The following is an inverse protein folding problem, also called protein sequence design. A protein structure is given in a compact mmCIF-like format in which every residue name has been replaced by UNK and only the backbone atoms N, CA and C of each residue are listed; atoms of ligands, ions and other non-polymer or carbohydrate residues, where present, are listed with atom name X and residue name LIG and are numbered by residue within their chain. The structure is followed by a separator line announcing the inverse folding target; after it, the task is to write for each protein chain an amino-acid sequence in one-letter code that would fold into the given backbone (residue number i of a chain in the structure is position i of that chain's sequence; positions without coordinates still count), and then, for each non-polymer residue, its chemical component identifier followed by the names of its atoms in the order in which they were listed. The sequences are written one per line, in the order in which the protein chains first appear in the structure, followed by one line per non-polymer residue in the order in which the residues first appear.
data_IF_559848031245
#
_entry.id   IF_559848031245
#
_cell.length_a   1.000
_cell.length_b   1.000
_cell.length_c   1.000
_cell.angle_alpha   90.00
_cell.angle_beta   90.00
_cell.angle_gamma   90.00
#
_symmetry.space_group_name_H-M   'P 1'
#
loop_
_entity.id
_entity.type
_entity.pdbx_description
1 polymer ?
#
# COMPACT_ATOMS: atom_id res chain seq x y z
N UNK A 1 1.53 30.12 4.46
CA UNK A 1 2.35 28.95 4.28
C UNK A 1 1.71 27.73 3.65
N UNK A 2 2.28 27.37 2.33
CA UNK A 2 1.45 26.31 2.14
C UNK A 2 1.28 25.24 2.86
N UNK A 3 0.72 24.24 2.54
CA UNK A 3 -0.10 22.92 3.17
C UNK A 3 0.87 22.09 2.43
N UNK A 4 1.22 21.02 2.48
CA UNK A 4 1.73 19.94 2.10
C UNK A 4 0.50 18.93 1.28
N UNK A 5 -0.35 19.14 1.94
CA UNK A 5 -1.66 18.92 1.15
C UNK A 5 -2.64 19.56 0.04
N UNK A 6 -1.97 20.74 -0.46
CA UNK A 6 -2.38 21.61 -1.17
C UNK A 6 -1.24 21.50 -2.51
N UNK A 7 -0.05 20.65 -2.47
CA UNK A 7 1.06 20.66 -3.38
C UNK A 7 0.40 19.52 -4.51
N UNK A 8 0.96 20.15 -5.70
CA UNK A 8 0.68 18.91 -7.29
C UNK A 8 1.53 17.80 -6.10
N UNK A 9 1.13 16.35 -6.81
CA UNK A 9 1.78 15.48 -5.99
C UNK A 9 3.44 15.26 -6.81
N UNK A 10 4.06 15.82 -8.22
CA UNK A 10 5.06 16.29 -8.25
C UNK A 10 5.80 16.97 -7.51
N UNK A 11 5.45 18.21 -6.60
CA UNK A 11 5.82 18.88 -5.79
C UNK A 11 6.21 18.64 -4.80
N UNK A 12 5.43 16.88 -4.44
CA UNK A 12 5.29 16.55 -3.07
C UNK A 12 7.09 15.56 -3.30
N UNK A 13 7.22 14.82 -4.29
CA UNK A 13 8.01 14.09 -4.43
C UNK A 13 9.35 13.83 -5.44
N UNK A 14 10.15 13.45 -6.02
CA UNK A 14 11.20 13.52 -6.83
C UNK A 14 10.97 12.77 -7.92
N UNK A 15 11.04 13.42 -9.09
CA UNK A 15 10.29 13.04 -10.19
C UNK A 15 10.40 11.35 -10.80
N UNK A 16 11.95 10.54 -10.12
CA UNK A 16 12.04 9.23 -10.65
C UNK A 16 10.98 8.19 -9.34
N UNK A 17 10.53 8.91 -8.26
CA UNK A 17 9.49 9.09 -7.06
C UNK A 17 8.35 8.49 -7.79
N UNK A 18 8.08 9.83 -8.82
CA UNK A 18 6.89 9.34 -8.96
C UNK A 18 6.48 8.50 -10.29
N UNK A 19 7.54 8.47 -11.05
CA UNK A 19 7.71 7.12 -12.11
C UNK A 19 7.27 5.96 -11.19
N UNK A 20 8.09 5.68 -10.30
CA UNK A 20 8.23 4.28 -9.37
C UNK A 20 6.91 4.21 -8.66
N UNK A 21 6.29 5.14 -8.11
CA UNK A 21 4.88 5.34 -7.80
C UNK A 21 3.78 4.68 -9.27
N UNK A 22 4.09 5.84 -9.90
CA UNK A 22 3.15 5.19 -11.73
C UNK A 22 3.68 3.61 -12.01
N UNK A 23 4.57 3.45 -11.82
CA UNK A 23 4.96 1.94 -11.85
C UNK A 23 3.75 0.88 -10.84
N UNK A 24 4.26 1.43 -9.69
CA UNK A 24 3.29 0.66 -8.78
C UNK A 24 1.89 0.55 -8.37
N UNK A 25 1.34 1.91 -9.02
CA UNK A 25 0.12 1.67 -9.39
C UNK A 25 -0.46 0.92 -10.34
N UNK A 26 0.35 0.70 -11.12
CA UNK A 26 0.27 -0.64 -12.28
C UNK A 26 0.22 -2.02 -11.81
N UNK A 27 1.00 -2.08 -11.11
CA UNK A 27 1.43 -3.83 -10.44
C UNK A 27 -0.21 -3.83 -9.22
N UNK A 28 -0.74 -2.36 -8.58
CA UNK A 28 -1.84 -2.73 -7.67
C UNK A 28 -2.95 -2.91 -8.51
N UNK A 29 -3.13 -2.53 -9.70
CA UNK A 29 -4.32 -2.61 -10.73
C UNK A 29 -4.39 -3.97 -10.82
N UNK A 30 -3.45 -4.19 -11.56
CA UNK A 30 -2.97 -5.61 -11.89
C UNK A 30 -3.07 -6.41 -11.08
N UNK A 31 -3.01 -6.83 -9.47
CA UNK A 31 -3.36 -7.05 -8.46
C UNK A 31 -5.25 -7.39 -8.61
N UNK A 32 -5.33 -5.99 -8.42
CA UNK A 32 -6.54 -5.70 -8.04
C UNK A 32 -7.68 -6.41 -9.37
N UNK A 33 -7.02 -5.93 -10.04
CA UNK A 33 -8.01 -7.05 -11.31
C UNK A 33 -7.87 -8.54 -11.18
N UNK A 34 -7.17 -9.05 -11.47
CA UNK A 34 -6.45 -10.58 -10.86
C UNK A 34 -7.18 -10.77 -9.62
N UNK A 35 -7.27 -10.36 -9.15
CA UNK A 35 -8.25 -10.68 -7.87
C UNK A 35 -9.68 -11.10 -7.91
N UNK A 36 -10.74 -9.72 -8.84
CA UNK A 36 -11.93 -9.46 -8.99
C UNK A 36 -11.95 -10.88 -10.19
N UNK A 37 -10.94 -11.15 -10.92
CA UNK A 37 -11.54 -12.28 -11.96
C UNK A 37 -11.61 -13.67 -11.21
N UNK A 38 -10.40 -14.08 -10.46
CA UNK A 38 -10.57 -14.92 -10.00
C UNK A 38 -12.25 -14.97 -8.90
N UNK A 39 -12.31 -14.00 -7.85
CA UNK A 39 -13.72 -14.17 -7.32
C UNK A 39 -14.77 -14.31 -8.07
N UNK A 40 -14.68 -13.67 -9.19
CA UNK A 40 -15.97 -13.51 -10.26
C UNK A 40 -16.07 -14.84 -10.68
N UNK A 41 -14.85 -16.08 -11.18
CA UNK A 41 -14.74 -17.05 -11.74
C UNK A 41 -15.16 -18.75 -10.51
N UNK A 42 -14.33 -17.75 -9.43
CA UNK A 42 -14.29 -18.88 -8.32
C UNK A 42 -15.69 -19.20 -7.52
N UNK A 43 -15.87 -17.90 -7.51
CA UNK A 43 -17.39 -17.39 -6.35
C UNK A 43 -16.65 -17.32 -5.01
N UNK A 44 -15.00 -17.15 -4.81
CA UNK A 44 -14.67 -16.57 -3.35
C UNK A 44 -14.58 -15.14 -3.47
N UNK A 45 -15.43 -14.60 -2.05
CA UNK A 45 -15.80 -13.74 -1.74
C UNK A 45 -15.25 -13.28 -0.12
N UNK A 46 -14.35 -12.07 -0.15
CA UNK A 46 -14.68 -11.59 1.31
C UNK A 46 -16.08 -10.88 1.82
N UNK A 47 -16.81 -10.95 2.98
CA UNK A 47 -17.85 -10.28 3.23
C UNK A 47 -18.00 -9.30 3.27
N UNK A 48 -19.13 -8.09 2.71
CA UNK A 48 -19.11 -6.90 2.99
C UNK A 48 -18.52 -6.35 4.08
N UNK A 49 -18.00 -5.51 3.86
CA UNK A 49 -16.59 -4.19 4.96
C UNK A 49 -15.97 -5.24 5.71
N UNK A 50 -15.47 -6.62 5.30
CA UNK A 50 -14.81 -7.61 6.38
C UNK A 50 -13.21 -6.53 6.26
N UNK A 51 -12.67 -6.14 8.14
CA UNK A 51 -11.66 -6.04 8.19
C UNK A 51 -10.51 -6.87 9.15
N UNK A 52 -11.22 -8.22 9.12
CA UNK A 52 -10.92 -9.10 10.02
C UNK A 52 -9.45 -9.56 10.02
N UNK A 53 -8.83 -9.60 8.60
CA UNK A 53 -7.37 -9.45 8.16
C UNK A 53 -6.35 -8.80 9.26
N UNK A 54 -6.70 -7.35 9.59
CA UNK A 54 -6.57 -6.72 10.44
C UNK A 54 -6.60 -6.65 11.97
N UNK A 55 -7.44 -7.65 12.49
CA UNK A 55 -6.99 -8.07 13.75
C UNK A 55 -6.01 -8.56 14.17
N UNK A 56 -5.43 -9.34 13.47
CA UNK A 56 -3.75 -9.98 14.03
C UNK A 56 -3.41 -10.27 13.16
N UNK A 57 -3.05 -8.87 12.00
CA UNK A 57 -1.96 -8.82 11.26
C UNK A 57 -2.08 -7.76 10.76
N UNK A 58 -0.20 -7.01 11.33
CA UNK A 58 0.25 -5.82 10.74
C UNK A 58 1.31 -6.33 9.54
N UNK A 59 1.23 -5.49 8.22
CA UNK A 59 2.15 -5.66 7.14
C UNK A 59 3.27 -5.17 7.40
N UNK A 60 4.42 -6.31 6.73
CA UNK A 60 5.96 -5.82 6.84
C UNK A 60 6.09 -4.86 4.80
N UNK A 61 6.79 -4.27 4.61
CA UNK A 61 6.20 -3.52 3.29
C UNK A 61 7.79 -3.00 2.73
N UNK A 62 8.30 -3.04 1.42
CA UNK A 62 9.18 -2.14 0.67
C UNK A 62 8.87 -0.76 0.75
N UNK A 63 10.26 -0.34 1.46
CA UNK A 63 9.83 1.55 1.11
C UNK A 63 9.35 2.14 0.43
N UNK A 64 8.99 1.83 -1.06
CA UNK A 64 7.93 2.44 -2.24
C UNK A 64 6.55 2.02 -1.64
N UNK A 65 6.24 1.36 -1.53
CA UNK A 65 4.37 0.97 -0.63
C UNK A 65 4.86 1.29 0.34
N UNK A 66 5.51 1.92 1.30
CA UNK A 66 5.63 2.87 2.42
C UNK A 66 5.40 4.71 1.90
N UNK A 67 6.06 4.47 0.62
CA UNK A 67 5.99 5.62 0.14
C UNK A 67 4.12 5.52 -0.27
N UNK A 68 4.00 5.29 -1.34
CA UNK A 68 2.31 5.31 -1.37
C UNK A 68 2.04 5.09 -0.04
N UNK A 69 1.43 4.62 0.27
CA UNK A 69 1.10 4.95 1.59
C UNK A 69 0.99 6.37 2.23
N UNK A 70 2.32 6.82 2.56
CA UNK A 70 2.28 8.12 3.12
C UNK A 70 1.70 9.26 2.10
N UNK A 71 1.70 9.01 0.47
CA UNK A 71 1.02 9.99 -0.17
C UNK A 71 -0.47 10.06 -0.07
N UNK A 72 -0.97 8.84 0.13
CA UNK A 72 -2.14 8.75 0.08
C UNK A 72 -2.80 8.99 1.35
N UNK A 73 -1.95 8.78 2.42
CA UNK A 73 -2.40 9.42 4.38
C UNK A 73 -2.54 11.09 3.48
N UNK A 74 -1.71 11.55 3.77
CA UNK A 74 -1.24 12.72 3.25
C UNK A 74 -2.60 13.99 2.16
N UNK A 75 -2.89 12.90 1.73
CA UNK A 75 -3.89 13.36 1.19
C UNK A 75 -5.57 13.14 1.40
N UNK A 76 -5.68 12.26 2.47
CA UNK A 76 -6.77 11.85 2.82
C UNK A 76 -7.11 12.04 4.56
N UNK A 77 -6.04 11.91 5.01
CA UNK A 77 -6.05 12.03 6.46
C UNK A 77 -4.83 12.68 6.64
N UNK A 78 -4.46 14.10 6.57
CA UNK A 78 -3.28 14.84 7.03
C UNK A 78 -3.06 14.98 8.25
N UNK A 79 -3.65 15.11 8.97
CA UNK A 79 -3.82 15.40 10.68
C UNK A 79 -2.84 13.86 11.32
N UNK A 80 -3.00 13.28 10.67
CA UNK A 80 -2.85 11.13 10.97
C UNK A 80 -1.38 11.46 10.48
N UNK A 81 -1.06 11.90 9.28
CA UNK A 81 0.00 12.10 8.44
C UNK A 81 1.18 12.58 9.38
N UNK A 82 0.99 14.10 9.60
CA UNK A 82 1.51 14.80 10.20
C UNK A 82 1.77 14.34 11.97
N UNK A 83 0.72 13.58 12.62
CA UNK A 83 1.18 12.96 13.93
C UNK A 83 2.38 12.00 13.70
N UNK A 84 2.03 11.24 12.62
CA UNK A 84 2.74 9.92 12.56
C UNK A 84 4.19 10.44 11.80
N UNK A 85 4.15 11.66 11.49
CA UNK A 85 5.87 12.45 10.85
C UNK A 85 6.66 12.60 12.17
N UNK A 86 5.48 12.92 13.05
CA UNK A 86 6.72 13.95 14.06
C UNK A 86 6.70 12.99 15.16
N UNK A 87 6.17 11.93 15.76
CA UNK A 87 5.68 10.89 16.77
C UNK A 87 5.97 9.83 16.58
N UNK A 88 5.41 8.98 15.04
CA UNK A 88 5.35 7.83 14.78
C UNK A 88 4.08 7.29 15.58
N UNK A 89 3.90 5.81 15.63
CA UNK A 89 2.80 5.35 16.27
C UNK A 89 3.06 5.51 17.74
N UNK A 90 2.30 5.28 18.83
CA UNK A 90 2.40 5.71 19.90
C UNK A 90 3.02 3.86 20.37
N UNK A 91 2.77 3.87 21.85
CA UNK A 91 3.24 2.56 22.31
C UNK A 91 2.05 1.73 22.46
N UNK A 92 0.43 2.26 22.57
CA UNK A 92 -0.37 1.31 22.90
C UNK A 92 -0.57 1.04 21.34
N UNK A 93 -0.42 2.12 19.89
CA UNK A 93 -0.47 0.98 19.11
C UNK A 93 0.37 -0.17 18.62
N UNK A 94 1.85 0.21 18.88
CA UNK A 94 2.58 -1.08 18.95
C UNK A 94 2.10 -2.15 19.84
N UNK A 95 1.99 -2.35 21.00
CA UNK A 95 1.72 -3.35 21.49
C UNK A 95 0.89 -4.13 21.09
N UNK A 96 -0.29 -3.63 20.27
CA UNK A 96 -1.57 -4.02 19.72
C UNK A 96 -1.13 -5.06 18.59
N UNK A 97 -2.07 -6.11 18.98
CA UNK A 97 -1.75 -7.46 17.71
C UNK A 97 -2.07 -7.11 16.33
N UNK A 98 -3.30 -6.28 15.75
CA UNK A 98 -4.28 -5.23 14.86
C UNK A 98 -3.31 -4.12 14.63
N UNK A 99 -4.08 -4.27 13.35
CA UNK A 99 -2.93 -3.10 12.46
C UNK A 99 -3.58 -1.86 12.84
N UNK A 100 -2.91 -0.57 13.15
CA UNK A 100 -3.55 0.40 13.71
C UNK A 100 -4.50 1.17 13.03
N UNK A 101 -4.91 0.74 11.56
CA UNK A 101 -5.54 1.77 10.49
C UNK A 101 -6.94 0.09 10.47
N UNK A 102 -6.94 -0.80 11.43
CA UNK A 102 -8.39 -1.55 11.64
C UNK A 102 -9.18 -0.44 12.72
N UNK A 103 -11.03 -0.45 11.89
CA UNK A 103 -11.59 -0.03 13.07
C UNK A 103 -12.73 -0.79 13.46
N UNK A 104 -12.79 -0.99 14.60
CA UNK A 104 -13.63 -1.44 15.38
C UNK A 104 -13.95 -0.54 16.16
N UNK A 105 -15.35 -0.83 16.83
CA UNK A 105 -16.88 -1.68 16.45
C UNK A 105 -17.77 -1.41 15.34
N UNK A 106 -18.42 -1.87 14.49
CA UNK A 106 -19.66 -1.68 13.44
C UNK A 106 -19.68 -2.28 12.86
N UNK A 107 -18.96 -1.66 11.71
CA UNK A 107 -18.48 -1.98 10.36
C UNK A 107 -17.01 -2.24 10.33
N UNK A 108 -16.08 -3.65 10.67
CA UNK A 108 -14.83 -4.05 10.66
C UNK A 108 -14.09 -3.51 9.13
N UNK A 109 -13.55 -2.38 9.31
CA UNK A 109 -12.74 -2.10 8.10
C UNK A 109 -11.49 -1.38 8.29
N UNK A 110 -10.42 -1.59 6.89
CA UNK A 110 -9.44 -0.72 6.75
C UNK A 110 -9.36 0.59 6.57
N UNK A 111 -9.15 1.46 7.49
CA UNK A 111 -9.17 2.87 7.17
C UNK A 111 -8.43 3.84 6.17
N UNK A 112 -7.46 2.97 6.00
CA UNK A 112 -6.40 2.93 4.45
C UNK A 112 -7.07 2.22 3.42
N UNK A 113 -7.68 1.54 3.26
CA UNK A 113 -8.23 0.54 1.95
C UNK A 113 -7.84 0.64 0.66
N UNK A 114 -7.69 2.09 0.05
CA UNK A 114 -6.56 2.19 -1.26
C UNK A 114 -5.47 2.35 -1.14
N UNK A 115 -5.36 2.97 0.02
CA UNK A 115 -3.61 2.83 0.27
C UNK A 115 -3.04 1.70 1.13
N UNK A 116 -3.45 0.63 0.68
CA UNK A 116 -2.85 -0.08 1.19
C UNK A 116 -1.43 -1.13 0.49
N UNK A 117 -0.44 -1.67 1.31
CA UNK A 117 0.51 -2.84 0.74
C UNK A 117 -0.06 -4.09 -0.08
N UNK A 118 0.65 -4.09 -0.80
CA UNK A 118 0.41 -5.28 -2.02
C UNK A 118 0.09 -6.72 -0.88
N UNK A 119 0.44 -7.03 0.37
CA UNK A 119 -0.03 -8.11 1.03
C UNK A 119 -1.00 -7.97 1.34
N UNK A 120 -1.44 -6.84 1.79
CA UNK A 120 -2.91 -6.69 2.19
C UNK A 120 -3.99 -6.45 1.35
N UNK A 121 -3.45 -6.38 0.17
CA UNK A 121 -4.50 -6.71 -1.18
C UNK A 121 -4.87 -7.84 -1.82
N UNK A 122 -4.17 -8.55 -1.68
CA UNK A 122 -3.77 -10.05 -1.65
C UNK A 122 -4.72 -10.88 -1.13
N UNK A 123 -4.42 -10.62 0.51
CA UNK A 123 -4.75 -11.16 1.71
C UNK A 123 -6.13 -12.09 1.06
N UNK A 124 -6.19 -13.26 1.51
CA UNK A 124 -7.06 -14.32 1.47
C UNK A 124 -7.50 -14.56 -0.11
N UNK A 125 -7.08 -13.94 -1.11
CA UNK A 125 -7.06 -14.14 -2.80
C UNK A 125 -6.14 -14.89 -3.68
N UNK A 126 -4.67 -14.90 -3.41
CA UNK A 126 -3.59 -14.96 -3.44
C UNK A 126 -3.13 -16.73 -3.30
N UNK A 127 -2.66 -17.71 -4.10
CA UNK A 127 -1.85 -18.61 -3.58
C UNK A 127 -0.36 -18.20 -3.42
N UNK A 128 0.21 -19.47 -2.90
CA UNK A 128 1.34 -18.78 -2.22
C UNK A 128 2.13 -20.36 -3.18
N UNK A 129 3.55 -20.25 -3.21
CA UNK A 129 4.41 -21.37 -3.67
C UNK A 129 4.74 -21.71 -2.21
N UNK A 130 4.35 -23.54 -2.39
CA UNK A 130 5.26 -24.55 -1.50
C UNK A 130 6.74 -24.08 -1.69
N UNK A 131 7.79 -25.21 -0.53
CA UNK A 131 8.94 -25.40 -1.28
C UNK A 131 9.29 -26.17 -2.64
N UNK A 132 8.56 -26.82 -2.75
CA UNK A 132 8.44 -27.41 -4.16
C UNK A 132 8.15 -26.62 -5.31
N UNK A 133 7.79 -25.30 -5.22
CA UNK A 133 7.39 -24.47 -6.17
C UNK A 133 5.81 -24.49 -6.68
N UNK A 134 5.04 -25.96 -6.14
CA UNK A 134 3.82 -25.88 -6.21
C UNK A 134 2.86 -24.94 -5.46
N UNK A 135 2.03 -24.38 -6.23
CA UNK A 135 0.95 -23.38 -5.29
C UNK A 135 0.30 -23.76 -4.53
N UNK A 136 -0.15 -22.97 -3.46
CA UNK A 136 -1.26 -23.71 -2.06
C UNK A 136 -1.91 -22.24 -2.21
N UNK A 137 -3.01 -22.33 -2.16
CA UNK A 137 -4.44 -21.58 -1.49
C UNK A 137 -5.21 -22.24 -1.04
N UNK A 138 -5.05 -21.07 -0.13
CA UNK A 138 -6.31 -21.16 1.44
C UNK A 138 -7.41 -19.67 1.26
N UNK A 139 -8.44 -20.34 1.94
CA UNK A 139 -9.38 -19.37 1.89
C UNK A 139 -8.75 -18.68 3.39
N UNK A 140 -9.23 -16.99 3.73
CA UNK A 140 -9.59 -16.55 4.74
C UNK A 140 -10.51 -17.52 5.64
N UNK A 141 -10.39 -17.45 6.89
CA UNK A 141 -11.11 -18.47 7.78
C UNK A 141 -12.62 -17.74 8.00
N UNK A 142 -12.37 -16.66 7.69
CA UNK A 142 -13.92 -16.00 7.57
C UNK A 142 -14.53 -15.60 5.94
N UNK A 143 -14.03 -16.06 5.30
CA UNK A 143 -14.42 -16.42 4.01
C UNK A 143 -15.56 -17.30 4.15
N UNK A 144 -16.97 -17.66 3.24
CA UNK A 144 -17.94 -18.46 2.90
C UNK A 144 -16.97 -19.55 2.23
N UNK A 145 -17.38 -20.82 1.83
CA UNK A 145 -16.55 -21.67 1.24
C UNK A 145 -18.00 -21.61 -0.29
N UNK A 146 -17.24 -21.65 -1.10
CA UNK A 146 -17.82 -21.26 -2.10
C UNK A 146 -18.47 -22.63 -2.81
N UNK A 147 -19.57 -22.59 -3.00
CA UNK A 147 -20.56 -23.96 -3.14
C UNK A 147 -20.92 -24.86 -2.88
N UNK A 148 -20.90 -24.48 -1.25
CA UNK A 148 -21.30 -25.52 0.09
C UNK A 148 -20.36 -26.07 0.56
N UNK A 149 -19.26 -26.34 0.04
CA UNK A 149 -17.88 -27.53 0.22
C UNK A 149 -17.62 -27.16 1.39
N UNK A 150 -16.47 -28.21 2.14
CA UNK A 150 -16.14 -27.88 3.29
C UNK A 150 -14.13 -27.64 3.63
N UNK A 151 -13.70 -27.93 1.82
CA UNK A 151 -12.42 -27.80 1.85
C UNK A 151 -11.95 -26.49 1.73
N UNK A 152 -10.86 -25.95 1.96
CA UNK A 152 -10.78 -24.46 2.41
C UNK A 152 -9.25 -24.42 2.29
N UNK A 153 -8.33 -25.74 1.78
CA UNK A 153 -7.17 -25.41 0.73
C UNK A 153 -7.03 -26.32 -0.19
N UNK A 154 -6.38 -26.30 -1.42
CA UNK A 154 -5.58 -26.64 -2.67
C UNK A 154 -4.44 -26.80 -2.93
N UNK A 155 -3.85 -27.38 -3.40
CA UNK A 155 -2.58 -27.39 -4.05
C UNK A 155 -2.72 -27.94 -5.78
N UNK A 156 -1.72 -27.20 -6.55
CA UNK A 156 -1.81 -27.38 -8.00
C UNK A 156 -2.34 -27.58 -8.81
N UNK A 157 -2.79 -28.72 -9.31
CA UNK A 157 -4.04 -28.59 -10.31
C UNK A 157 -5.54 -29.06 -9.57
N UNK A 158 -5.05 -29.01 -8.48
CA UNK A 158 -6.35 -29.49 -7.66
C UNK A 158 -6.98 -28.00 -7.59
N UNK A 159 -6.48 -26.47 -7.57
CA UNK A 159 -7.25 -25.22 -7.68
C UNK A 159 -8.04 -25.05 -8.68
N UNK A 160 -7.33 -25.02 -10.20
CA UNK A 160 -8.15 -24.95 -10.88
C UNK A 160 -9.81 -25.65 -10.90
N UNK A 161 -9.42 -27.02 -11.06
CA UNK A 161 -10.44 -28.24 -11.33
C UNK A 161 -11.85 -27.87 -9.64
N UNK A 162 -10.82 -27.44 -8.50
CA UNK A 162 -12.09 -27.29 -7.44
C UNK A 162 -12.27 -25.95 -7.26
N UNK A 163 -11.91 -25.00 -7.70
CA UNK A 163 -12.52 -23.54 -7.99
C UNK A 163 -12.87 -23.51 -9.15
N UNK A 164 -12.71 -23.74 -10.45
CA UNK A 164 -12.85 -23.36 -11.55
C UNK A 164 -11.97 -22.16 -12.06
N UNK A 165 -11.06 -21.43 -11.46
CA UNK A 165 -10.20 -20.36 -11.86
C UNK A 165 -8.62 -20.77 -10.81
N UNK A 166 -7.75 -20.40 -11.85
CA UNK A 166 -6.41 -19.97 -10.70
C UNK A 166 -6.40 -18.66 -9.91
N UNK A 167 -6.09 -18.88 -8.68
CA UNK A 167 -5.56 -17.25 -8.12
C UNK A 167 -4.01 -16.85 -8.96
N UNK A 168 -4.59 -15.02 -8.56
CA UNK A 168 -2.72 -14.77 -8.74
C UNK A 168 -1.78 -15.46 -7.69
N UNK A 169 -0.57 -15.44 -7.89
CA UNK A 169 0.31 -16.05 -7.83
C UNK A 169 1.42 -14.73 -6.68
N UNK A 170 1.12 -14.51 -5.29
CA UNK A 170 1.68 -13.86 -4.22
C UNK A 170 3.13 -13.57 -4.78
N UNK A 171 3.47 -14.86 -5.26
CA UNK A 171 5.33 -14.37 -5.53
C UNK A 171 5.81 -13.72 -6.90
N UNK A 172 4.74 -13.80 -7.88
CA UNK A 172 4.89 -13.22 -9.48
C UNK A 172 4.39 -11.86 -9.31
N UNK A 173 3.76 -10.93 -8.10
CA UNK A 173 3.19 -10.07 -7.98
C UNK A 173 3.83 -9.22 -7.32
N UNK A 174 4.78 -10.03 -6.34
CA UNK A 174 5.44 -9.69 -5.38
C UNK A 174 7.06 -9.59 -6.21
N UNK A 175 7.68 -10.38 -7.23
CA UNK A 175 8.52 -10.04 -7.98
C UNK A 175 8.18 -8.61 -9.36
N UNK A 176 6.94 -8.45 -9.36
CA UNK A 176 6.64 -6.87 -10.27
C UNK A 176 6.84 -6.23 -9.57
N UNK A 177 6.59 -5.99 -8.53
CA UNK A 177 7.00 -5.16 -7.54
C UNK A 177 8.41 -4.80 -7.36
N UNK A 178 9.43 -5.96 -6.78
CA UNK A 178 10.99 -5.74 -6.45
C UNK A 178 11.68 -5.45 -7.84
N UNK A 179 10.54 -5.65 -9.28
CA UNK A 179 11.34 -5.52 -10.30
C UNK A 179 11.58 -3.77 -10.48
N UNK A 180 10.86 -3.04 -9.88
CA UNK A 180 10.42 -0.86 -9.82
C UNK A 180 11.78 -0.78 -9.20
N UNK A 181 12.25 -0.78 -7.78
CA UNK A 181 13.16 -0.70 -7.08
C UNK A 181 14.22 -2.25 -6.28
N UNK A 182 14.68 -2.73 -7.55
CA UNK A 182 15.53 -3.81 -6.96
C UNK A 182 16.22 -3.89 -5.86
N UNK A 183 17.34 -2.66 -5.80
CA UNK A 183 17.73 -2.09 -5.10
C UNK A 183 17.21 -2.23 -3.20
N UNK A 184 15.50 -2.01 -3.28
CA UNK A 184 15.26 -2.11 -2.12
C UNK A 184 14.88 -3.17 -1.53
N UNK A 185 14.89 -4.16 -2.35
CA UNK A 185 14.18 -5.57 -2.28
C UNK A 185 14.55 -6.39 -0.93
N UNK A 186 15.24 -6.21 0.02
CA UNK A 186 15.95 -6.39 1.24
C UNK A 186 15.70 -5.56 2.23
N UNK A 187 15.20 -4.16 2.23
CA UNK A 187 14.54 -3.41 3.12
C UNK A 187 12.82 -3.64 3.45
N UNK A 188 12.53 -4.55 3.55
CA UNK A 188 11.41 -5.08 4.18
C UNK A 188 11.31 -4.25 5.17
N UNK A 189 10.57 -3.45 5.96
CA UNK A 189 9.96 -3.27 7.31
C UNK A 189 9.10 -3.16 7.64
N UNK A 190 8.63 -3.40 9.36
CA UNK A 190 7.24 -3.19 9.76
C UNK A 190 6.56 -1.90 9.45
N UNK A 191 5.28 -1.78 9.38
CA UNK A 191 4.64 -0.95 9.05
C UNK A 191 4.69 0.44 10.25
N UNK A 192 4.97 0.20 11.05
CA UNK A 192 5.23 0.44 12.21
C UNK A 192 6.15 1.69 12.26
N UNK A 193 7.78 1.04 11.67
CA UNK A 193 8.85 1.69 11.05
C UNK A 193 8.97 2.43 9.93
N UNK A 194 7.98 1.71 8.17
CA UNK A 194 8.71 2.21 7.28
C UNK A 194 7.53 3.57 7.25
N UNK A 195 6.59 3.40 7.44
CA UNK A 195 5.59 4.33 7.24
C UNK A 195 5.26 5.89 7.63
N UNK A 196 6.39 5.60 9.16
CA UNK A 196 6.68 7.38 9.65
C UNK A 196 7.97 7.47 8.78
N UNK A 197 8.76 6.68 8.69
CA UNK A 197 10.36 7.44 7.88
C UNK A 197 9.36 7.82 6.10
N UNK A 198 8.85 7.07 5.56
CA UNK A 198 7.90 7.56 4.38
C UNK A 198 7.51 8.92 4.53
N UNK A 199 6.70 9.14 5.40
CA UNK A 199 6.23 10.58 5.72
C UNK A 199 6.96 11.88 6.00
N UNK A 200 8.20 11.31 7.13
CA UNK A 200 9.00 12.29 7.45
C UNK A 200 10.02 12.60 5.74
N UNK A 201 10.63 11.63 4.80
CA UNK A 201 11.08 12.40 4.05
C UNK A 201 10.37 12.52 3.45
N UNK A 202 8.93 12.65 2.82
CA UNK A 202 8.03 13.54 1.75
C UNK A 202 7.85 14.53 2.37
N UNK A 203 7.82 14.90 3.94
CA UNK A 203 7.76 16.42 4.00
C UNK A 203 8.70 16.97 4.26
N UNK A 204 9.95 16.28 4.25
CA UNK A 204 11.51 17.08 4.44
C UNK A 204 11.56 17.30 2.69
N UNK A 205 11.20 16.58 1.82
CA UNK A 205 11.43 16.90 0.42
C UNK A 205 10.36 18.39 -0.02
N UNK A 206 9.40 18.31 0.38
CA UNK A 206 8.36 19.12 0.38
C UNK A 206 8.58 20.56 0.80
N UNK A 207 8.95 20.37 1.94
CA UNK A 207 9.60 21.48 2.46
C UNK A 207 10.83 22.24 1.85
N UNK A 208 11.74 21.29 1.45
CA UNK A 208 13.47 21.82 0.74
C UNK A 208 13.09 22.33 -0.74
N UNK A 209 11.86 21.56 -1.50
CA UNK A 209 11.49 22.32 -2.35
C UNK A 209 10.37 23.78 -2.42
N UNK A 210 9.58 23.69 -1.45
CA UNK A 210 8.85 24.91 -1.38
C UNK A 210 10.15 26.24 -1.30
N UNK A 211 10.77 25.77 -0.59
CA UNK A 211 12.17 26.98 -0.22
C UNK A 211 12.89 27.26 -1.04
N UNK A 212 13.25 25.82 -2.05
CA UNK A 212 13.76 26.29 -3.29
C UNK A 212 12.82 27.68 -4.48
N UNK A 213 11.34 27.08 -4.50
CA UNK A 213 10.73 28.09 -5.22
C UNK A 213 10.48 29.32 -4.90
N UNK A 214 10.48 29.34 -3.60
CA UNK A 214 10.34 31.09 -2.67
C UNK A 214 11.76 31.58 -3.22
N UNK A 215 13.00 30.91 -3.26
CA UNK A 215 14.52 31.42 -3.23
C UNK A 215 14.39 32.40 -4.96
N UNK A 216 13.72 31.70 -5.96
CA UNK A 216 13.74 31.21 -7.37
C UNK A 216 12.86 32.98 -7.89
N UNK A 217 11.45 33.05 -7.17
CA UNK A 217 10.75 33.90 -7.45
C UNK A 217 11.18 35.13 -6.97
N UNK A 218 11.82 35.15 -5.69
CA UNK A 218 12.63 36.00 -5.52
C UNK A 218 13.83 36.62 -5.96
N UNK A 219 14.75 35.73 -6.79
CA UNK A 219 15.32 36.49 -7.99
C UNK A 219 14.94 37.02 -9.21
N UNK A 220 14.44 36.34 -9.59
CA UNK A 220 13.41 36.86 -10.98
C UNK A 220 12.69 38.15 -10.74
N UNK A 221 12.23 38.25 -9.49
CA UNK A 221 11.57 39.92 -9.09
C UNK A 221 12.85 40.50 -9.46
N UNK A 222 14.18 40.39 -8.67
CA UNK A 222 15.04 41.49 -8.53
C UNK A 222 15.61 41.99 -10.31
N UNK A 223 15.38 40.45 -11.07
CA UNK A 223 16.12 41.26 -12.25
C UNK A 223 15.39 41.75 -12.97
N UNK A 224 13.86 41.56 -13.35
CA UNK A 224 12.68 42.32 -13.34
C UNK A 224 12.73 43.77 -13.35
N UNK A 225 13.44 44.06 -12.01
CA UNK A 225 13.17 45.55 -11.16
C UNK A 225 14.52 46.46 -11.72
N UNK A 226 15.20 45.98 -12.52
CA UNK A 226 16.20 46.99 -13.02
C UNK A 226 16.48 47.06 -14.17
N UNK A 227 15.30 46.91 -14.87
CA UNK A 227 15.47 47.65 -16.35
C UNK A 227 14.76 48.46 -16.74
N UNK A 228 13.98 49.22 -15.48
CA UNK A 228 13.37 50.44 -15.65
C UNK A 228 14.13 52.02 -14.89
N UNK A 229 14.71 52.24 -15.44
CA UNK A 229 15.19 53.45 -15.04
C UNK A 229 15.81 53.99 -16.84
#
# INVERSE_FOLDING_TARGET
MVQVTDMPLVDLIPENTFDALSALAGVYAGADTAMSAFGSASGVACPSGCGRCCESFVPDMLPLEAEWMAIWLIRNDPSRAEGLAKSGFSAAERSALSCPFFHSPGLSHCGIYEGRALVCRLFGFAATRSRNGEPIFAFCRHMPVPRGGSKRSWKGEEIGTGLGAEPPLMSDLAAQLLAIRPEEGRERRSLFEALPAALQRIYLIAGLRSQAFAVADRRDARVSGTHGS
#
